data_IF_562516780188
#
_entry.id   IF_562516780188
#
_cell.length_a   1.000
_cell.length_b   1.000
_cell.length_c   1.000
_cell.angle_alpha   90.00
_cell.angle_beta   90.00
_cell.angle_gamma   90.00
#
_symmetry.space_group_name_H-M   'P 1'
#
loop_
_entity.id
_entity.type
_entity.pdbx_description
1 polymer ?
#
# COMPACT_ATOMS: atom_id res chain seq x y z
N UNK A 1 2.80 48.37 69.13
CA UNK A 1 3.29 47.34 70.27
C UNK A 1 3.97 46.31 69.45
N UNK A 2 5.50 46.28 69.89
CA UNK A 2 6.37 45.29 70.42
C UNK A 2 5.80 43.77 71.04
N UNK A 3 6.30 42.93 71.15
CA UNK A 3 7.88 42.54 71.51
C UNK A 3 8.19 41.05 71.15
N UNK A 4 9.38 41.27 70.73
CA UNK A 4 10.26 39.72 71.73
C UNK A 4 9.84 38.46 70.79
N UNK A 5 10.51 37.37 70.20
CA UNK A 5 11.84 36.70 70.45
C UNK A 5 11.44 35.36 71.24
N UNK A 6 11.31 34.58 70.32
CA UNK A 6 12.24 32.74 70.79
C UNK A 6 12.89 32.12 69.81
N UNK A 7 14.58 32.10 69.82
CA UNK A 7 15.43 30.61 69.04
C UNK A 7 14.64 29.57 69.52
N UNK A 8 14.81 28.85 68.28
CA UNK A 8 15.40 27.47 68.69
C UNK A 8 15.74 26.72 67.32
N UNK A 9 17.44 26.71 67.21
CA UNK A 9 18.24 25.90 66.51
C UNK A 9 18.35 24.61 66.94
N UNK A 10 18.21 23.64 65.53
CA UNK A 10 19.71 22.74 65.73
C UNK A 10 19.85 22.28 64.35
N UNK A 11 21.18 22.20 63.87
CA UNK A 11 21.77 20.94 63.70
C UNK A 11 22.11 21.16 61.72
N UNK A 12 22.74 21.87 61.72
CA UNK A 12 23.74 21.46 60.94
C UNK A 12 23.94 20.25 60.42
N UNK A 13 23.70 19.68 59.06
CA UNK A 13 24.19 18.45 58.77
C UNK A 13 25.06 18.68 57.32
N UNK A 14 26.36 18.81 57.44
CA UNK A 14 27.15 18.27 56.61
C UNK A 14 27.30 17.88 55.46
N UNK A 15 26.46 17.92 54.39
CA UNK A 15 26.64 16.78 53.21
C UNK A 15 27.88 17.40 52.51
N UNK A 16 28.81 16.03 52.52
CA UNK A 16 30.23 16.29 51.59
C UNK A 16 29.62 16.38 50.22
N UNK A 17 30.18 17.49 49.44
CA UNK A 17 29.98 17.81 48.18
C UNK A 17 30.84 17.11 47.55
N UNK A 18 30.82 15.76 46.72
CA UNK A 18 31.40 15.39 45.75
C UNK A 18 31.30 15.80 44.75
N UNK A 19 32.45 16.78 44.32
CA UNK A 19 33.06 17.45 42.99
C UNK A 19 33.62 16.03 42.46
N UNK A 20 32.20 15.49 41.34
CA UNK A 20 32.95 14.67 40.12
C UNK A 20 33.17 15.42 38.93
N UNK A 21 34.35 15.73 38.92
CA UNK A 21 35.01 16.09 37.09
C UNK A 21 33.99 15.22 36.43
N UNK A 22 33.18 16.06 35.83
CA UNK A 22 32.71 15.34 34.65
C UNK A 22 33.98 15.75 33.10
N UNK A 23 34.28 14.48 33.19
CA UNK A 23 34.89 14.53 31.38
C UNK A 23 33.97 14.64 30.82
N UNK A 24 34.59 15.64 29.52
CA UNK A 24 34.02 16.25 28.53
C UNK A 24 33.15 14.89 27.88
N UNK A 25 31.85 14.60 27.94
CA UNK A 25 31.72 13.51 26.70
C UNK A 25 32.04 13.71 25.33
N UNK A 26 32.71 12.74 24.60
CA UNK A 26 32.90 12.66 23.14
C UNK A 26 31.80 12.68 22.86
N UNK A 27 32.00 13.86 21.34
CA UNK A 27 30.55 13.71 20.93
C UNK A 27 29.94 12.33 20.16
N UNK A 28 29.00 12.23 20.33
CA UNK A 28 28.20 10.68 19.45
C UNK A 28 28.93 10.70 18.27
N UNK A 29 29.07 9.78 18.00
CA UNK A 29 29.84 9.69 16.95
C UNK A 29 29.02 9.59 15.91
N UNK A 30 29.32 10.72 14.86
CA UNK A 30 28.53 11.25 14.12
C UNK A 30 27.90 10.13 12.95
N UNK A 31 26.52 9.16 12.84
CA UNK A 31 25.99 8.33 12.68
C UNK A 31 26.75 8.11 11.27
N UNK A 32 27.15 6.95 10.78
CA UNK A 32 28.00 7.24 9.46
C UNK A 32 26.72 6.77 9.01
N UNK A 33 26.52 7.83 7.38
CA UNK A 33 25.49 7.63 6.61
C UNK A 33 25.81 6.49 6.19
N UNK A 34 25.00 5.30 6.54
CA UNK A 34 24.94 3.81 6.18
C UNK A 34 24.69 4.07 4.57
N UNK A 35 25.57 3.71 4.01
CA UNK A 35 25.26 3.71 2.06
C UNK A 35 23.90 2.95 2.26
N UNK A 36 23.03 3.56 1.61
CA UNK A 36 21.99 2.60 1.05
C UNK A 36 22.32 1.35 0.75
N UNK A 37 21.36 0.05 1.38
CA UNK A 37 21.84 -1.42 0.56
C UNK A 37 21.78 -1.25 -0.66
N UNK A 38 22.78 -2.18 -1.31
CA UNK A 38 22.69 -2.17 -2.85
C UNK A 38 21.25 -2.73 -3.56
N UNK A 39 21.22 -2.01 -4.33
CA UNK A 39 19.69 -2.15 -5.20
C UNK A 39 19.80 -3.79 -5.68
N UNK A 40 18.72 -4.14 -4.62
CA UNK A 40 18.18 -5.59 -5.76
C UNK A 40 16.72 -6.04 -5.85
N UNK A 41 16.42 -5.65 -6.88
CA UNK A 41 15.20 -5.98 -7.32
C UNK A 41 14.77 -7.07 -7.64
N UNK A 42 13.68 -8.27 -6.85
CA UNK A 42 14.04 -9.60 -7.18
C UNK A 42 14.15 -9.80 -8.78
N UNK A 43 15.01 -11.30 -8.69
CA UNK A 43 15.00 -11.96 -9.84
C UNK A 43 14.48 -12.67 -11.08
N UNK A 44 14.18 -11.96 -12.07
CA UNK A 44 12.97 -11.92 -13.52
C UNK A 44 12.32 -10.65 -13.38
N UNK A 45 12.87 -9.91 -12.27
CA UNK A 45 11.71 -8.23 -12.00
C UNK A 45 12.32 -7.33 -13.02
N UNK A 46 13.71 -7.57 -13.42
CA UNK A 46 15.04 -6.71 -14.01
C UNK A 46 14.19 -6.17 -15.34
N UNK A 47 13.78 -7.28 -16.15
CA UNK A 47 13.38 -7.34 -17.70
C UNK A 47 11.98 -6.20 -17.49
N UNK A 48 11.91 -5.52 -19.05
CA UNK A 48 10.56 -4.99 -19.45
C UNK A 48 9.62 -5.90 -18.91
N UNK A 49 8.59 -5.31 -18.52
CA UNK A 49 7.32 -5.89 -17.68
C UNK A 49 5.63 -5.77 -18.60
N UNK A 50 5.67 -4.65 -19.86
CA UNK A 50 5.42 -4.42 -20.27
C UNK A 50 4.36 -5.77 -21.30
N UNK A 51 3.36 -5.33 -21.68
CA UNK A 51 2.43 -6.98 -22.11
C UNK A 51 0.95 -6.52 -21.70
N UNK A 52 0.69 -8.08 -22.09
CA UNK A 52 -0.93 -8.57 -21.74
C UNK A 52 -0.73 -9.32 -20.94
N UNK A 53 -1.70 -9.33 -19.77
CA UNK A 53 -1.32 -10.22 -18.85
C UNK A 53 -3.15 -10.95 -18.45
N UNK A 54 -3.37 -11.90 -18.02
CA UNK A 54 -4.55 -12.46 -17.42
C UNK A 54 -3.98 -12.79 -16.47
N UNK A 55 -5.80 -12.84 -15.56
CA UNK A 55 -5.46 -13.07 -13.59
C UNK A 55 -5.79 -14.45 -13.71
N UNK A 56 -4.71 -16.05 -12.79
CA UNK A 56 -4.82 -16.89 -12.79
C UNK A 56 -6.03 -17.38 -12.35
N UNK A 57 -6.83 -18.35 -13.14
CA UNK A 57 -8.19 -18.84 -13.14
C UNK A 57 -9.13 -17.92 -13.54
N UNK A 58 -8.83 -16.74 -13.83
CA UNK A 58 -10.13 -15.53 -14.18
C UNK A 58 -9.38 -15.30 -15.35
N UNK A 59 -9.80 -15.90 -16.77
CA UNK A 59 -9.49 -15.38 -18.26
C UNK A 59 -10.27 -14.21 -18.60
N UNK A 60 -11.33 -13.98 -18.04
CA UNK A 60 -12.09 -13.08 -18.43
C UNK A 60 -11.59 -11.47 -18.09
N UNK A 61 -10.41 -11.69 -16.74
CA UNK A 61 -10.02 -10.42 -16.53
C UNK A 61 -8.13 -10.49 -17.36
N UNK A 62 -8.35 -9.11 -17.90
CA UNK A 62 -6.91 -8.77 -18.22
C UNK A 62 -6.33 -7.72 -18.14
N UNK A 63 -5.12 -7.63 -17.92
CA UNK A 63 -4.52 -6.47 -17.65
C UNK A 63 -3.37 -6.03 -18.51
N UNK A 64 -3.38 -4.78 -19.17
CA UNK A 64 -2.26 -4.16 -20.06
C UNK A 64 -1.51 -3.52 -19.19
N UNK A 65 0.37 -4.29 -19.11
CA UNK A 65 1.22 -3.32 -18.40
C UNK A 65 1.97 -2.77 -18.95
N UNK A 66 2.51 -1.73 -19.18
CA UNK A 66 3.12 -0.40 -19.67
C UNK A 66 4.56 -0.46 -18.11
N UNK A 67 5.44 -0.71 -18.95
CA UNK A 67 6.85 -0.70 -17.99
C UNK A 67 7.84 0.31 -18.71
N UNK A 68 8.24 1.58 -18.02
CA UNK A 68 9.33 2.40 -18.62
C UNK A 68 10.38 2.23 -18.14
N UNK A 69 10.81 0.98 -17.42
CA UNK A 69 11.68 0.72 -16.73
C UNK A 69 11.91 1.41 -15.05
N UNK A 70 10.90 2.32 -14.98
CA UNK A 70 11.30 2.83 -13.59
C UNK A 70 9.97 2.80 -12.59
N UNK A 71 8.81 2.41 -13.61
CA UNK A 71 7.09 2.30 -13.05
C UNK A 71 6.44 1.56 -13.99
N UNK A 72 6.02 0.68 -13.47
CA UNK A 72 4.92 -0.44 -14.33
C UNK A 72 3.55 0.01 -13.94
N UNK A 73 2.83 0.41 -14.93
CA UNK A 73 1.42 0.66 -14.99
C UNK A 73 0.32 -0.26 -15.38
N UNK A 74 -0.67 -0.46 -14.79
CA UNK A 74 -1.29 -1.95 -14.78
C UNK A 74 -2.70 -1.38 -15.21
N UNK A 75 -3.29 -1.25 -16.25
CA UNK A 75 -4.86 -1.12 -16.91
C UNK A 75 -5.42 -2.05 -16.46
N UNK A 76 -6.42 -2.46 -15.89
CA UNK A 76 -7.49 -4.17 -16.14
C UNK A 76 -8.33 -3.32 -16.89
N UNK A 77 -8.86 -4.03 -17.47
CA UNK A 77 -9.66 -4.43 -18.45
C UNK A 77 -10.70 -5.84 -17.90
N UNK A 78 -11.87 -5.95 -17.95
CA UNK A 78 -12.41 -7.21 -17.99
C UNK A 78 -13.71 -7.21 -19.38
N UNK A 79 -13.50 -8.48 -19.94
CA UNK A 79 -14.29 -9.12 -20.83
C UNK A 79 -15.60 -9.13 -20.39
N UNK A 80 -16.98 -7.85 -21.29
CA UNK A 80 -17.83 -8.62 -21.05
C UNK A 80 -18.43 -9.93 -21.64
N UNK A 81 -19.33 -10.54 -20.71
CA UNK A 81 -20.26 -11.70 -20.89
C UNK A 81 -21.26 -11.66 -22.72
N UNK A 82 -21.10 -10.29 -22.67
CA UNK A 82 -22.12 -9.50 -23.33
C UNK A 82 -21.36 -9.17 -24.67
N UNK A 83 -19.93 -8.81 -24.90
CA UNK A 83 -19.37 -8.25 -26.25
C UNK A 83 -18.78 -7.23 -25.84
N UNK A 84 -18.93 -6.01 -25.14
CA UNK A 84 -18.83 -4.96 -24.90
C UNK A 84 -17.32 -4.72 -24.19
N UNK A 85 -16.56 -3.57 -24.14
CA UNK A 85 -15.76 -3.17 -23.42
C UNK A 85 -16.25 -2.44 -22.35
N UNK A 86 -16.65 -3.08 -21.49
CA UNK A 86 -17.07 -2.70 -20.07
C UNK A 86 -16.21 -2.47 -19.15
N UNK A 87 -16.03 -1.46 -18.65
CA UNK A 87 -15.09 -0.57 -17.46
C UNK A 87 -15.92 -0.52 -16.13
N UNK A 88 -17.16 -1.84 -15.83
CA UNK A 88 -17.48 -2.22 -14.72
C UNK A 88 -16.52 -3.07 -13.89
N UNK A 89 -15.63 -2.61 -13.13
CA UNK A 89 -14.58 -2.94 -12.41
C UNK A 89 -15.28 -3.53 -11.13
N UNK A 90 -15.16 -5.17 -10.99
CA UNK A 90 -15.40 -5.72 -9.78
C UNK A 90 -14.16 -6.81 -9.14
N UNK A 91 -13.71 -6.90 -7.96
CA UNK A 91 -12.74 -7.91 -7.52
C UNK A 91 -11.53 -8.16 -7.60
N UNK A 92 -10.89 -7.25 -8.04
CA UNK A 92 -9.09 -6.90 -7.80
C UNK A 92 -8.73 -6.89 -6.14
N UNK A 93 -10.05 -6.75 -5.34
CA UNK A 93 -9.74 -7.03 -3.61
C UNK A 93 -11.40 -6.42 -3.73
N UNK A 94 -12.20 -7.47 -3.28
CA UNK A 94 -13.75 -6.68 -3.00
C UNK A 94 -13.52 -5.53 -1.73
N UNK A 95 -14.35 -4.53 -2.28
CA UNK A 95 -15.20 -3.86 -1.37
C UNK A 95 -16.08 -5.18 -0.71
N UNK A 96 -16.12 -5.62 0.09
CA UNK A 96 -17.36 -6.25 0.53
C UNK A 96 -18.44 -5.11 1.19
N UNK A 97 -19.24 -4.97 0.00
CA UNK A 97 -20.63 -3.94 0.59
C UNK A 97 -21.55 -5.51 0.91
N UNK A 98 -21.85 -5.75 2.10
CA UNK A 98 -22.66 -6.82 2.67
C UNK A 98 -24.11 -5.78 2.60
N UNK A 99 -24.89 -5.86 1.35
CA UNK A 99 -25.85 -5.16 0.62
C UNK A 99 -26.36 -5.67 -0.69
N UNK A 100 -26.78 -6.98 -0.62
CA UNK A 100 -27.67 -7.33 -1.25
C UNK A 100 -28.98 -6.28 -1.76
N UNK A 101 -29.07 -6.25 -2.95
CA UNK A 101 -29.83 -5.79 -3.53
C UNK A 101 -30.05 -6.18 -4.83
N UNK A 102 -31.31 -7.13 -4.62
CA UNK A 102 -31.33 -8.01 -5.32
C UNK A 102 -32.48 -7.62 -7.03
N UNK A 103 -32.19 -5.91 -7.08
CA UNK A 103 -32.46 -5.54 -8.77
C UNK A 103 -31.70 -4.34 -9.42
N UNK A 104 -31.21 -4.01 -9.92
CA UNK A 104 -31.02 -3.37 -10.20
C UNK A 104 -29.73 -2.94 -10.82
N UNK A 105 -29.12 -3.43 -12.45
CA UNK A 105 -27.76 -2.89 -12.76
C UNK A 105 -27.77 -1.54 -13.15
N UNK A 106 -27.05 -0.40 -12.53
CA UNK A 106 -26.95 0.58 -13.00
C UNK A 106 -26.26 0.34 -14.13
N UNK A 107 -26.15 0.52 -15.16
CA UNK A 107 -25.35 0.87 -16.35
C UNK A 107 -24.47 2.29 -16.33
N UNK A 108 -23.27 2.38 -16.25
CA UNK A 108 -22.84 3.60 -16.16
C UNK A 108 -21.96 4.06 -15.44
N UNK A 109 -20.77 3.47 -14.82
CA UNK A 109 -19.84 4.09 -14.93
C UNK A 109 -18.34 3.61 -14.82
N UNK A 110 -17.38 3.95 -15.61
CA UNK A 110 -16.49 3.21 -15.81
C UNK A 110 -15.46 3.12 -14.51
N UNK A 111 -15.42 2.41 -13.81
CA UNK A 111 -14.25 1.90 -12.64
C UNK A 111 -12.63 1.62 -13.18
N UNK A 112 -12.32 2.16 -13.89
CA UNK A 112 -11.14 1.95 -14.30
C UNK A 112 -9.89 2.46 -13.19
N UNK A 113 -9.43 0.75 -13.30
CA UNK A 113 -8.73 0.63 -11.84
C UNK A 113 -6.98 0.71 -12.79
N UNK A 114 -6.25 1.12 -12.13
CA UNK A 114 -4.88 1.74 -12.45
C UNK A 114 -4.40 1.10 -11.26
N UNK A 115 -3.12 0.73 -11.69
CA UNK A 115 -2.02 -0.15 -10.28
C UNK A 115 -0.71 0.63 -10.86
N UNK A 116 0.12 1.43 -10.00
CA UNK A 116 0.94 2.37 -10.29
C UNK A 116 1.90 1.61 -9.21
N UNK A 117 2.88 1.38 -9.89
CA UNK A 117 4.00 0.00 -9.25
C UNK A 117 5.63 1.30 -9.32
N UNK A 118 6.62 1.59 -8.83
CA UNK A 118 7.33 1.82 -8.44
C UNK A 118 8.08 1.20 -8.45
N UNK A 119 9.27 0.70 -9.69
CA UNK A 119 10.34 0.24 -9.32
C UNK A 119 11.36 0.15 -8.05
N UNK A 120 11.74 -0.37 -7.05
CA UNK A 120 12.76 0.32 -5.79
C UNK A 120 13.46 -1.15 -5.68
N UNK A 121 14.58 -0.78 -4.91
CA UNK A 121 15.79 -1.67 -4.48
C UNK A 121 14.71 -3.39 -4.06
N UNK A 122 13.69 -3.49 -3.43
CA UNK A 122 12.54 -4.32 -2.38
C UNK A 122 11.81 -4.55 -3.82
N UNK A 123 11.91 -4.80 -5.06
CA UNK A 123 10.90 -5.12 -5.81
C UNK A 123 9.86 -3.88 -6.45
N UNK A 124 8.99 -4.22 -6.74
CA UNK A 124 8.00 -3.20 -7.64
C UNK A 124 6.80 -2.41 -6.55
N UNK A 125 6.61 -1.43 -5.78
CA UNK A 125 5.89 -0.90 -4.56
C UNK A 125 5.09 0.44 -5.13
N UNK A 126 3.87 0.35 -4.85
CA UNK A 126 3.12 1.55 -5.12
C UNK A 126 1.58 1.34 -4.86
N UNK A 127 0.59 1.20 -5.70
CA UNK A 127 -1.19 1.44 -5.28
C UNK A 127 -1.54 1.13 -6.58
N UNK A 128 -2.82 0.20 -5.74
CA UNK A 128 -4.38 0.19 -6.35
C UNK A 128 -4.86 1.01 -6.30
N UNK A 129 -5.64 1.81 -7.50
CA UNK A 129 -6.46 3.42 -7.32
C UNK A 129 -7.55 2.34 -7.73
N UNK A 130 -9.05 2.68 -6.89
CA UNK A 130 -10.17 2.69 -7.60
C UNK A 130 -11.24 3.60 -6.91
N UNK A 131 -12.52 3.38 -7.14
CA UNK A 131 -13.48 4.25 -7.09
C UNK A 131 -14.53 3.60 -6.40
N UNK A 132 -14.79 3.38 -5.04
CA UNK A 132 -15.47 2.50 -4.37
C UNK A 132 -16.83 3.87 -4.19
N UNK A 133 -18.09 2.79 -3.97
CA UNK A 133 -19.63 3.23 -4.00
C UNK A 133 -20.34 2.76 -2.77
N UNK A 134 -19.84 3.48 -1.49
CA UNK A 134 -20.38 2.80 -0.34
C UNK A 134 -21.53 3.23 -0.15
N UNK A 135 -22.54 4.40 -0.26
CA UNK A 135 -23.70 4.91 -0.86
C UNK A 135 -24.02 5.62 -1.73
N UNK A 136 -25.67 5.06 -2.11
CA UNK A 136 -26.32 5.86 -3.21
C UNK A 136 -25.35 7.66 -3.52
N UNK A 137 -24.84 7.67 -4.82
CA UNK A 137 -24.61 9.19 -4.75
C UNK A 137 -23.42 9.37 -3.95
N UNK A 138 -22.84 8.45 -3.41
CA UNK A 138 -21.46 8.78 -2.76
C UNK A 138 -20.02 7.79 -3.87
N UNK A 139 -19.03 8.84 -3.83
CA UNK A 139 -18.06 8.29 -4.31
C UNK A 139 -16.67 8.49 -3.61
N UNK A 140 -16.38 7.33 -3.31
CA UNK A 140 -14.73 6.99 -2.23
C UNK A 140 -13.87 6.76 -3.41
N UNK A 141 -12.69 7.87 -3.54
CA UNK A 141 -11.40 7.09 -4.16
C UNK A 141 -11.06 6.23 -2.75
N UNK A 142 -10.32 5.07 -3.70
CA UNK A 142 -9.97 3.78 -2.29
C UNK A 142 -8.62 3.81 -2.96
N UNK A 143 -7.13 3.41 -2.27
CA UNK A 143 -6.26 3.27 -2.40
C UNK A 143 -5.38 2.23 -1.51
N UNK A 144 -4.98 1.08 -2.07
CA UNK A 144 -4.50 0.02 -1.32
C UNK A 144 -2.78 -0.03 -1.63
N UNK A 145 -2.03 -0.40 -0.80
CA UNK A 145 -0.64 -0.44 -0.75
C UNK A 145 -0.27 -2.24 -1.80
N UNK A 146 0.24 -1.99 -2.91
CA UNK A 146 0.69 -2.86 -3.91
C UNK A 146 2.12 -3.19 -4.34
N UNK A 147 2.55 -4.38 -4.12
CA UNK A 147 3.52 -4.96 -4.74
C UNK A 147 3.98 -5.70 -5.20
N UNK A 148 5.19 -5.99 -6.56
CA UNK A 148 5.21 -7.21 -7.46
C UNK A 148 6.25 -7.93 -6.14
N UNK A 149 5.50 -8.82 -5.87
CA UNK A 149 6.74 -10.31 -4.88
C UNK A 149 7.68 -11.29 -5.93
N UNK A 150 7.02 -11.60 -6.94
CA UNK A 150 7.79 -12.17 -7.59
C UNK A 150 7.38 -12.07 -9.47
N UNK A 151 8.50 -12.32 -10.32
CA UNK A 151 7.96 -12.02 -11.95
C UNK A 151 9.10 -13.90 -12.66
N UNK A 152 8.59 -13.68 -13.25
CA UNK A 152 9.13 -15.44 -14.20
C UNK A 152 9.03 -15.36 -15.38
N UNK A 153 9.20 -15.84 -16.27
CA UNK A 153 8.78 -16.03 -18.04
C UNK A 153 7.57 -16.00 -18.25
N UNK A 154 6.16 -16.52 -17.49
CA UNK A 154 5.37 -17.15 -17.34
C UNK A 154 4.42 -15.87 -16.79
N UNK A 155 5.04 -15.02 -15.85
CA UNK A 155 4.25 -13.65 -15.93
C UNK A 155 4.86 -12.88 -14.56
N UNK A 156 4.19 -12.63 -13.96
CA UNK A 156 4.32 -12.03 -12.41
C UNK A 156 3.54 -11.88 -11.08
N UNK A 157 4.11 -11.98 -9.93
CA UNK A 157 2.81 -12.15 -9.12
C UNK A 157 2.77 -10.93 -8.18
N UNK A 158 1.60 -10.30 -7.76
CA UNK A 158 0.82 -9.02 -6.93
C UNK A 158 0.64 -9.34 -6.02
N UNK A 159 1.24 -8.59 -4.29
CA UNK A 159 0.64 -8.90 -3.63
C UNK A 159 -0.01 -7.56 -2.98
N UNK A 160 -1.20 -7.74 -2.69
CA UNK A 160 -2.64 -6.69 -2.07
C UNK A 160 -3.07 -7.12 -1.24
N UNK A 161 -4.13 -6.04 -0.78
CA UNK A 161 -4.73 -6.19 0.31
C UNK A 161 -6.14 -6.97 -0.76
N UNK A 162 -6.18 -7.87 0.11
CA UNK A 162 -7.32 -8.64 -0.49
C UNK A 162 -9.20 -7.90 -0.17
N UNK A 163 -9.11 -7.20 0.59
CA UNK A 163 -10.91 -6.27 0.95
C UNK A 163 -10.15 -5.20 1.97
N UNK A 164 -11.00 -4.10 1.59
CA UNK A 164 -11.48 -2.95 2.19
C UNK A 164 -12.39 -2.32 2.80
N UNK A 165 -13.16 -2.58 3.84
CA UNK A 165 -14.41 -1.60 3.73
C UNK A 165 -14.46 -0.06 3.69
N UNK A 166 -14.96 0.22 3.31
CA UNK A 166 -15.23 1.52 3.62
C UNK A 166 -16.39 2.13 3.50
N UNK A 167 -16.78 3.08 4.64
CA UNK A 167 -18.31 3.49 5.19
C UNK A 167 -18.44 5.09 4.37
N UNK A 168 -20.09 5.60 3.99
CA UNK A 168 -20.24 6.72 3.61
C UNK A 168 -19.38 7.90 3.85
N UNK A 169 -18.49 7.85 4.45
CA UNK A 169 -17.73 9.20 5.07
C UNK A 169 -16.17 8.79 4.88
N UNK A 170 -16.11 7.97 3.62
CA UNK A 170 -15.02 7.24 2.83
C UNK A 170 -13.64 7.20 3.88
N UNK A 171 -13.99 6.65 5.02
CA UNK A 171 -13.26 6.35 6.16
C UNK A 171 -13.35 4.17 6.17
N UNK A 172 -12.25 4.09 6.30
CA UNK A 172 -11.79 2.85 6.31
C UNK A 172 -12.03 2.62 8.13
N UNK A 173 -13.12 1.45 8.39
CA UNK A 173 -13.14 1.33 10.01
C UNK A 173 -11.94 0.65 10.74
N UNK A 174 -12.01 0.78 11.73
CA UNK A 174 -10.52 0.33 12.42
C UNK A 174 -10.53 -1.39 12.41
N UNK A 175 -9.63 -1.88 11.97
CA UNK A 175 -9.41 -3.36 11.47
C UNK A 175 -8.70 -4.23 12.84
N UNK A 176 -9.33 -4.51 13.93
CA UNK A 176 -8.86 -4.98 14.75
C UNK A 176 -7.79 -6.36 14.33
N UNK A 177 -6.74 -6.76 13.62
CA UNK A 177 -5.89 -7.99 13.42
C UNK A 177 -4.91 -7.20 12.04
N UNK A 178 -5.35 -6.21 11.61
CA UNK A 178 -4.44 -6.01 10.49
C UNK A 178 -5.00 -5.91 8.97
N UNK A 179 -4.46 -5.97 8.03
CA UNK A 179 -5.01 -5.98 6.85
C UNK A 179 -4.74 -6.62 6.16
N UNK A 180 -5.36 -8.03 5.54
CA UNK A 180 -4.97 -9.27 5.00
C UNK A 180 -4.52 -8.87 3.62
N UNK A 181 -3.71 -9.46 3.16
CA UNK A 181 -3.03 -9.59 1.79
C UNK A 181 -2.75 -10.73 1.57
N UNK A 182 -2.92 -10.46 -0.30
CA UNK A 182 -2.88 -12.06 -0.67
C UNK A 182 -2.22 -12.03 -2.27
N UNK A 183 -1.93 -12.71 -2.26
CA UNK A 183 -1.05 -13.16 -3.79
C UNK A 183 -1.78 -13.36 -5.34
N UNK A 184 -1.55 -12.52 -5.90
CA UNK A 184 -2.37 -12.22 -7.29
C UNK A 184 -1.98 -12.43 -8.50
N UNK A 185 -1.80 -14.00 -9.00
CA UNK A 185 -0.86 -14.35 -9.98
C UNK A 185 -1.41 -13.64 -10.67
N UNK A 186 -0.62 -12.89 -12.02
CA UNK A 186 -0.61 -12.50 -13.73
C UNK A 186 -0.08 -13.28 -14.48
N UNK A 187 -0.91 -14.15 -15.68
CA UNK A 187 -0.13 -15.00 -16.27
C UNK A 187 -0.22 -13.97 -17.59
N UNK A 188 1.40 -14.16 -18.37
CA UNK A 188 1.81 -13.35 -19.46
C UNK A 188 0.53 -14.01 -20.52
N UNK A 189 0.25 -13.26 -21.79
CA UNK A 189 -0.84 -13.22 -22.39
C UNK A 189 0.31 -13.36 -23.57
N UNK A 190 -0.06 -14.20 -24.65
CA UNK A 190 0.78 -13.88 -25.99
C UNK A 190 0.92 -12.63 -26.86
N UNK A 191 1.52 -12.12 -27.28
CA UNK A 191 1.24 -10.75 -28.43
C UNK A 191 -0.05 -11.24 -29.26
N UNK A 192 -1.07 -10.44 -29.47
CA UNK A 192 -1.95 -10.46 -30.25
C UNK A 192 -1.26 -10.75 -32.03
N UNK A 193 -2.16 -11.49 -32.99
CA UNK A 193 -1.26 -11.95 -33.98
C UNK A 193 -1.55 -10.65 -34.43
N UNK A 194 -0.18 -10.46 -35.47
CA UNK A 194 -0.49 -9.44 -36.30
C UNK A 194 -1.14 -9.11 -37.32
N UNK A 195 -1.32 -8.11 -38.07
CA UNK A 195 -2.11 -7.24 -39.36
C UNK A 195 -1.75 -8.32 -40.72
#
# INVERSE_FOLDING_TARGET
MTLRHALLVPAIVLGAAASVCGCPRPPPPSAAKELPPPFMVPPGCERNLSGRYAYEGRPDWTYLGADDGTTLVLSVSRADPDGGPSTSAPDAGVVGVDGGSPDGGIAGSGSTVSISLRRTSNGFVGRIEHTAFPAPGVECRVVFPTEVCACDDAGLTLLSVERVAVDPSCQTPPTDGGVERKAHRLVRLPPPPGP
#
